data_IF_874383642714
#
_entry.id   IF_874383642714
#
_cell.length_a   1.000
_cell.length_b   1.000
_cell.length_c   1.000
_cell.angle_alpha   90.00
_cell.angle_beta   90.00
_cell.angle_gamma   90.00
#
_symmetry.space_group_name_H-M   'P 1'
#
loop_
_entity.id
_entity.type
_entity.pdbx_description
1 polymer ?
#
# COMPACT_ATOMS: atom_id res chain seq x y z
N UNK A 1 13.40 0.68 -7.38
CA UNK A 1 12.07 -0.43 -7.51
C UNK A 1 10.76 0.77 -8.32
N UNK A 2 10.56 -0.01 -9.08
CA UNK A 2 8.90 0.86 -9.40
C UNK A 2 8.10 -0.22 -9.71
N UNK A 3 7.24 -0.39 -8.64
CA UNK A 3 5.94 -0.77 -8.72
C UNK A 3 4.48 -0.79 -9.43
N UNK A 4 3.76 -1.47 -9.76
CA UNK A 4 2.62 -1.47 -10.24
C UNK A 4 1.44 -0.97 -9.37
N UNK A 5 0.86 0.43 -8.59
CA UNK A 5 -0.01 0.51 -7.98
C UNK A 5 -1.67 0.62 -8.36
N UNK A 6 -2.26 0.02 -7.75
CA UNK A 6 -3.80 -0.57 -8.03
C UNK A 6 -4.90 -0.21 -6.84
N UNK A 7 -5.81 0.35 -7.08
CA UNK A 7 -6.92 1.10 -6.71
C UNK A 7 -6.52 3.09 -6.70
N UNK A 8 -6.15 3.59 -5.91
CA UNK A 8 -6.52 4.98 -5.30
C UNK A 8 -7.37 5.17 -5.29
N UNK A 9 -7.43 7.24 -4.83
CA UNK A 9 -8.75 7.99 -4.36
C UNK A 9 -9.96 7.77 -5.21
N UNK A 10 -9.61 7.57 -6.76
CA UNK A 10 -10.62 7.70 -7.43
C UNK A 10 -11.19 6.12 -8.51
N UNK A 11 -12.04 6.60 -8.85
CA UNK A 11 -12.89 5.28 -9.99
C UNK A 11 -13.98 4.56 -8.63
N UNK A 12 -14.04 3.06 -9.78
CA UNK A 12 -14.74 2.32 -8.63
C UNK A 12 -14.21 0.89 -9.41
N UNK A 13 -13.75 0.57 -8.20
CA UNK A 13 -13.11 -1.12 -8.01
C UNK A 13 -13.35 -1.61 -6.94
N UNK A 14 -13.20 -3.41 -7.22
CA UNK A 14 -13.13 -4.31 -5.85
C UNK A 14 -13.21 -5.73 -6.77
N UNK A 15 -12.82 -6.55 -5.72
CA UNK A 15 -12.77 -7.88 -6.15
C UNK A 15 -14.33 -8.77 -5.46
N UNK A 16 -13.72 -9.93 -6.38
CA UNK A 16 -15.72 -10.07 -5.99
C UNK A 16 -15.87 -11.44 -5.52
N UNK A 17 -14.40 -12.41 -5.79
CA UNK A 17 -14.57 -13.90 -5.40
C UNK A 17 -12.87 -14.20 -5.67
N UNK A 18 -12.37 -15.04 -4.91
CA UNK A 18 -11.09 -15.48 -4.63
C UNK A 18 -10.81 -15.50 -6.19
N UNK A 19 -11.52 -16.43 -6.84
CA UNK A 19 -11.56 -16.60 -9.10
C UNK A 19 -10.79 -15.51 -9.17
N UNK A 20 -11.83 -14.22 -9.21
CA UNK A 20 -11.24 -12.97 -9.94
C UNK A 20 -10.26 -12.42 -8.88
N UNK A 21 -9.70 -12.44 -7.93
CA UNK A 21 -8.92 -11.97 -7.14
C UNK A 21 -7.58 -12.80 -8.11
N UNK A 22 -7.73 -13.65 -8.39
CA UNK A 22 -6.62 -14.86 -9.31
C UNK A 22 -6.37 -14.70 -10.54
N UNK A 23 -7.79 -14.36 -11.19
CA UNK A 23 -7.29 -13.52 -13.04
C UNK A 23 -6.85 -12.13 -12.57
N UNK A 24 -7.19 -11.69 -11.98
CA UNK A 24 -6.30 -10.40 -11.34
C UNK A 24 -4.87 -10.76 -11.12
N UNK A 25 -4.29 -11.29 -10.51
CA UNK A 25 -2.66 -11.81 -10.45
C UNK A 25 -2.18 -11.75 -11.45
N UNK A 26 -2.58 -13.09 -12.25
CA UNK A 26 -2.14 -14.11 -13.49
C UNK A 26 -2.40 -12.55 -14.46
N UNK A 27 -3.24 -11.78 -14.76
CA UNK A 27 -3.60 -10.79 -15.71
C UNK A 27 -2.46 -9.67 -15.32
N UNK A 28 -1.78 -9.89 -14.16
CA UNK A 28 -0.77 -8.32 -13.52
C UNK A 28 0.51 -8.84 -13.48
N UNK A 29 0.57 -10.48 -13.60
CA UNK A 29 1.77 -11.18 -13.77
C UNK A 29 2.41 -10.95 -15.61
N UNK A 30 1.08 -11.32 -16.17
CA UNK A 30 1.41 -11.95 -17.53
C UNK A 30 1.69 -10.49 -18.41
N UNK A 31 1.29 -9.41 -18.04
CA UNK A 31 1.13 -8.10 -18.75
C UNK A 31 2.10 -6.87 -17.92
N UNK A 32 2.41 -7.04 -17.08
CA UNK A 32 3.49 -6.06 -15.84
C UNK A 32 4.70 -6.52 -15.47
N UNK A 33 4.80 -7.91 -15.53
CA UNK A 33 5.79 -8.61 -14.19
C UNK A 33 6.56 -9.53 -15.57
N UNK A 34 6.58 -10.57 -14.97
CA UNK A 34 7.39 -11.88 -15.95
C UNK A 34 6.97 -12.80 -16.36
N UNK A 35 5.54 -12.71 -16.42
CA UNK A 35 4.97 -13.08 -17.32
C UNK A 35 5.09 -12.94 -18.39
N UNK A 36 3.76 -13.22 -19.60
CA UNK A 36 4.26 -12.97 -20.82
C UNK A 36 2.51 -13.28 -21.50
N UNK A 37 2.21 -11.86 -22.52
CA UNK A 37 1.12 -11.74 -23.00
C UNK A 37 1.38 -10.82 -24.28
N UNK A 38 0.31 -11.11 -25.38
CA UNK A 38 0.41 -10.60 -26.84
C UNK A 38 0.57 -9.27 -26.88
N UNK A 39 0.14 -8.71 -25.70
CA UNK A 39 0.30 -7.12 -25.48
C UNK A 39 0.28 -6.35 -23.99
N UNK A 40 1.29 -6.01 -23.82
CA UNK A 40 2.07 -5.53 -22.59
C UNK A 40 1.68 -4.05 -23.03
N UNK A 41 0.60 -3.16 -21.81
CA UNK A 41 0.06 -2.24 -21.78
C UNK A 41 1.95 -0.96 -21.43
N UNK A 42 2.62 -1.66 -20.93
CA UNK A 42 3.58 -0.69 -20.87
C UNK A 42 5.16 -1.13 -21.48
N UNK A 43 4.84 -1.91 -22.78
CA UNK A 43 5.80 -2.53 -23.84
C UNK A 43 6.37 -4.03 -22.78
N UNK A 44 7.65 -3.22 -23.10
CA UNK A 44 8.59 -4.47 -22.85
C UNK A 44 8.85 -4.28 -21.15
N UNK A 45 8.68 -3.28 -20.67
CA UNK A 45 9.03 -3.36 -19.08
C UNK A 45 8.27 -4.19 -18.28
N UNK A 46 9.35 -4.98 -17.64
CA UNK A 46 8.82 -5.54 -16.10
C UNK A 46 9.41 -4.95 -15.01
N UNK A 47 8.24 -4.38 -14.30
CA UNK A 47 7.96 -4.18 -13.20
C UNK A 47 8.24 -4.44 -12.07
N UNK A 48 9.09 -4.20 -10.92
CA UNK A 48 9.28 -4.89 -9.56
C UNK A 48 8.49 -5.33 -8.91
N UNK A 49 7.46 -4.87 -8.83
CA UNK A 49 5.68 -5.88 -8.07
C UNK A 49 4.47 -5.04 -8.10
N UNK A 50 4.01 -4.85 -6.97
CA UNK A 50 2.39 -4.41 -7.14
C UNK A 50 2.44 -3.88 -5.90
N UNK A 51 2.15 -2.61 -5.71
CA UNK A 51 1.64 -2.08 -4.51
C UNK A 51 -0.41 -1.72 -4.81
N UNK A 52 -0.61 -1.87 -3.41
CA UNK A 52 -2.27 -2.28 -3.31
C UNK A 52 -2.31 -0.22 -2.30
N UNK A 53 -2.83 0.39 -3.54
CA UNK A 53 -3.39 1.61 -2.34
C UNK A 53 -4.88 1.47 -2.50
N UNK A 54 -5.53 0.36 -1.67
CA UNK A 54 -7.01 0.06 -2.04
C UNK A 54 -7.62 1.26 -0.43
N UNK A 55 -8.47 2.19 -1.51
CA UNK A 55 -8.96 3.50 -0.32
C UNK A 55 -10.73 3.69 -0.42
N UNK A 56 -10.97 2.63 -1.76
CA UNK A 56 -12.70 2.47 -1.90
C UNK A 56 -13.17 0.86 -1.83
N UNK A 57 -14.67 0.78 -2.04
CA UNK A 57 -15.26 -0.57 -2.20
C UNK A 57 -15.12 -1.28 -0.59
N UNK A 58 -15.08 -2.85 -0.62
CA UNK A 58 -15.17 -3.59 0.20
C UNK A 58 -13.61 -4.04 0.65
N UNK A 59 -13.19 -4.29 1.73
CA UNK A 59 -12.14 -5.24 2.05
C UNK A 59 -11.52 -6.82 1.47
N UNK A 60 -12.73 -7.42 0.81
CA UNK A 60 -12.58 -8.93 0.86
C UNK A 60 -11.36 -8.95 -0.73
N UNK A 61 -11.03 -10.12 -0.41
CA UNK A 61 -10.28 -11.15 -0.97
C UNK A 61 -8.61 -10.34 -1.93
N UNK A 62 -8.44 -8.73 -0.87
CA UNK A 62 -7.11 -8.75 -1.63
C UNK A 62 -5.99 -9.20 -0.67
N UNK A 63 -6.19 -10.18 0.62
CA UNK A 63 -5.48 -11.18 1.05
C UNK A 63 -5.59 -11.82 -0.27
N UNK A 64 -6.46 -12.57 -0.76
CA UNK A 64 -6.06 -13.87 -1.73
C UNK A 64 -5.55 -13.29 -2.95
N UNK A 65 -5.85 -12.14 -3.55
CA UNK A 65 -4.77 -11.44 -4.47
C UNK A 65 -3.23 -11.15 -4.41
N UNK A 66 -3.21 -10.91 -2.67
CA UNK A 66 -1.26 -10.81 -2.37
C UNK A 66 -0.49 -12.21 -2.32
N UNK A 67 -1.49 -13.40 -1.62
CA UNK A 67 -1.45 -14.77 -1.84
C UNK A 67 -1.07 -14.81 -3.43
N UNK A 68 -1.97 -14.64 -4.27
CA UNK A 68 -1.75 -15.27 -6.04
C UNK A 68 -0.24 -14.35 -6.06
N UNK A 69 -0.53 -13.16 -6.40
CA UNK A 69 1.03 -12.49 -6.72
C UNK A 69 1.94 -13.07 -5.83
N UNK A 70 1.90 -13.41 -4.62
CA UNK A 70 3.14 -14.00 -3.79
C UNK A 70 3.53 -15.50 -4.47
N UNK A 71 2.65 -16.10 -5.21
CA UNK A 71 2.79 -17.39 -5.76
C UNK A 71 3.00 -17.41 -7.18
N UNK A 72 3.57 -16.64 -7.42
CA UNK A 72 4.28 -16.08 -9.05
C UNK A 72 5.92 -15.78 -8.60
N UNK A 73 6.38 -16.27 -7.16
CA UNK A 73 7.57 -16.41 -6.70
C UNK A 73 8.22 -17.10 -6.64
N UNK A 74 9.60 -17.37 -7.58
CA UNK A 74 10.01 -18.69 -7.53
C UNK A 74 10.02 -19.23 -9.25
N UNK A 75 9.31 -18.72 -9.75
CA UNK A 75 9.19 -18.71 -11.73
C UNK A 75 10.62 -17.64 -11.89
N UNK A 76 10.16 -16.73 -12.63
CA UNK A 76 11.07 -15.93 -13.57
C UNK A 76 12.05 -14.95 -12.84
N UNK A 77 10.78 -14.69 -11.74
CA UNK A 77 11.65 -13.23 -11.04
C UNK A 77 10.90 -13.33 -9.29
N UNK A 78 11.42 -12.51 -8.57
CA UNK A 78 10.79 -11.75 -7.16
C UNK A 78 9.81 -10.83 -7.71
N UNK A 79 8.77 -10.73 -6.82
CA UNK A 79 7.66 -9.62 -7.12
C UNK A 79 7.22 -9.36 -5.51
N UNK A 80 7.63 -7.84 -5.61
CA UNK A 80 7.56 -7.00 -4.47
C UNK A 80 5.95 -7.07 -3.82
N UNK A 81 5.68 -7.21 -3.02
CA UNK A 81 4.01 -6.62 -2.77
C UNK A 81 4.31 -5.30 -1.72
N UNK A 82 3.95 -4.08 -1.40
CA UNK A 82 3.35 -3.12 -1.02
C UNK A 82 1.89 -2.85 -0.54
N UNK A 83 1.59 -1.81 -0.04
CA UNK A 83 0.52 -1.71 0.57
C UNK A 83 0.47 0.07 1.05
N UNK A 84 -0.54 0.36 0.86
CA UNK A 84 -1.54 1.40 1.27
C UNK A 84 -1.91 1.89 2.10
N UNK A 85 -1.91 1.27 3.72
CA UNK A 85 -3.04 1.52 4.28
C UNK A 85 -3.36 2.84 4.45
N UNK A 86 -4.75 3.71 5.09
CA UNK A 86 -4.57 4.33 5.77
C UNK A 86 -4.12 4.48 7.50
N UNK A 87 -3.93 5.78 8.28
CA UNK A 87 -3.57 5.36 9.25
C UNK A 87 -4.68 4.79 10.71
N UNK A 88 -5.83 4.83 10.22
CA UNK A 88 -6.69 4.03 11.39
C UNK A 88 -6.31 2.58 11.15
N UNK A 89 -5.93 2.14 12.46
CA UNK A 89 -5.66 0.80 12.86
C UNK A 89 -7.23 -0.15 13.13
N UNK A 90 -7.34 -0.84 12.66
CA UNK A 90 -7.23 -1.35 11.53
C UNK A 90 -7.46 -0.98 10.42
N UNK A 91 -7.19 -1.19 9.15
CA UNK A 91 -6.90 -0.41 7.94
C UNK A 91 -8.83 -1.05 7.82
N UNK A 92 -9.43 -0.50 6.97
CA UNK A 92 -10.77 -1.38 6.74
C UNK A 92 -10.71 -1.92 5.48
N UNK A 93 -9.61 -1.83 4.81
CA UNK A 93 -9.71 -2.35 3.38
C UNK A 93 -8.21 -2.93 3.16
N UNK A 94 -7.31 -3.30 3.90
CA UNK A 94 -5.61 -3.67 3.62
C UNK A 94 -5.89 -5.13 5.04
N UNK A 95 -6.37 -4.56 6.07
CA UNK A 95 -5.88 -5.60 6.92
C UNK A 95 -5.78 -6.79 7.19
N UNK A 96 -6.64 -7.60 6.06
CA UNK A 96 -6.82 -8.69 5.99
C UNK A 96 -5.73 -9.31 4.92
N UNK A 97 -5.64 -8.69 4.00
CA UNK A 97 -4.58 -8.62 3.10
C UNK A 97 -2.85 -8.44 3.90
N UNK A 98 -2.97 -7.39 4.84
CA UNK A 98 -1.95 -7.15 5.54
C UNK A 98 -1.21 -8.55 6.69
N UNK A 99 -2.48 -8.74 7.37
CA UNK A 99 -2.15 -10.33 8.00
C UNK A 99 -1.60 -11.36 7.47
N UNK A 100 -1.93 -11.26 6.20
CA UNK A 100 -1.05 -12.46 5.63
C UNK A 100 0.35 -12.59 5.86
N UNK A 101 1.09 -11.70 6.33
CA UNK A 101 2.47 -11.41 6.39
C UNK A 101 3.46 -11.55 4.88
N UNK A 102 2.82 -11.34 4.19
CA UNK A 102 3.09 -11.11 2.38
C UNK A 102 3.40 -9.52 2.49
N UNK A 103 3.49 -8.87 2.80
CA UNK A 103 3.77 -7.83 2.44
C UNK A 103 5.55 -7.16 2.25
N UNK A 104 5.93 -6.56 1.60
CA UNK A 104 7.56 -6.34 2.09
C UNK A 104 7.90 -5.27 2.59
N UNK A 105 6.48 -4.19 1.90
CA UNK A 105 6.56 -2.37 2.08
C UNK A 105 5.16 -2.02 2.50
N UNK A 106 5.12 -1.45 3.61
CA UNK A 106 3.49 -0.95 4.34
C UNK A 106 4.35 0.38 4.48
N UNK A 107 3.21 1.40 3.30
CA UNK A 107 3.52 3.00 3.70
C UNK A 107 2.40 3.47 4.11
N UNK A 108 1.97 3.38 5.42
CA UNK A 108 0.64 3.88 6.08
C UNK A 108 1.01 5.37 5.75
N UNK A 109 -0.56 5.96 5.60
CA UNK A 109 -1.04 6.86 4.74
C UNK A 109 -1.47 8.18 5.71
N UNK A 110 -0.56 8.81 6.74
CA UNK A 110 -0.71 9.60 7.93
C UNK A 110 -1.29 11.22 7.44
N UNK A 111 -2.03 11.03 6.68
CA UNK A 111 -2.79 12.30 6.06
C UNK A 111 -4.19 11.95 6.29
N UNK A 112 -5.17 13.08 5.60
CA UNK A 112 -6.67 13.24 5.63
C UNK A 112 -7.76 12.51 6.68
N UNK A 113 -6.78 12.06 7.64
CA UNK A 113 -7.45 11.23 8.95
C UNK A 113 -7.14 12.16 10.50
N UNK A 114 -8.06 12.93 10.54
CA UNK A 114 -7.70 13.65 11.74
C UNK A 114 -6.99 12.84 13.41
N UNK A 115 -7.62 11.47 13.37
CA UNK A 115 -7.42 10.72 14.78
C UNK A 115 -6.27 10.23 14.72
N UNK A 116 -5.14 10.49 13.71
CA UNK A 116 -3.75 9.64 13.35
C UNK A 116 -3.47 10.26 12.66
N UNK A 117 -3.12 11.46 12.08
CA UNK A 117 -2.19 12.57 11.23
C UNK A 117 -1.19 13.67 12.49
N UNK A 118 -1.21 14.43 12.34
CA UNK A 118 -0.21 15.61 12.06
C UNK A 118 -1.35 16.40 12.28
N UNK A 119 -1.35 16.98 13.34
CA UNK A 119 -1.96 18.57 13.08
C UNK A 119 -1.88 19.76 14.27
N UNK A 120 -1.96 20.56 14.30
CA UNK A 120 -2.23 22.09 14.75
C UNK A 120 -0.83 22.03 15.68
N UNK A 121 0.60 21.33 15.43
CA UNK A 121 1.81 21.47 15.64
C UNK A 121 2.43 20.30 16.29
N UNK A 122 1.64 19.39 16.74
CA UNK A 122 1.21 18.08 17.77
C UNK A 122 1.56 16.66 16.45
N UNK A 123 2.18 16.38 16.88
CA UNK A 123 2.54 14.53 16.52
C UNK A 123 2.14 13.70 17.38
N UNK A 124 1.43 13.67 18.55
CA UNK A 124 1.21 12.62 19.40
C UNK A 124 0.13 11.43 18.79
N UNK A 125 -0.73 12.01 18.27
CA UNK A 125 -1.63 11.17 17.38
C UNK A 125 -1.46 10.39 16.31
N UNK A 126 -0.16 11.09 15.33
CA UNK A 126 0.69 10.37 14.40
C UNK A 126 1.49 9.29 14.68
N UNK A 127 1.99 9.33 16.46
CA UNK A 127 3.16 8.85 16.37
C UNK A 127 2.83 7.99 17.48
N UNK A 128 1.43 7.79 18.50
CA UNK A 128 0.20 6.87 18.81
C UNK A 128 -0.09 5.78 18.10
N UNK A 129 -0.82 6.44 16.54
CA UNK A 129 -0.92 5.12 15.50
C UNK A 129 0.19 4.58 14.92
N UNK A 130 1.58 5.54 14.88
CA UNK A 130 2.61 4.66 14.25
C UNK A 130 3.37 3.68 15.19
N UNK A 131 3.20 3.66 16.74
CA UNK A 131 3.54 2.84 17.71
C UNK A 131 2.48 1.15 17.08
N UNK A 132 1.54 1.36 16.72
CA UNK A 132 0.65 0.05 16.28
C UNK A 132 0.84 -0.46 15.09
N UNK A 133 1.43 0.31 14.01
CA UNK A 133 1.61 0.21 12.96
C UNK A 133 3.31 -0.61 12.32
N UNK A 134 4.06 -0.07 13.53
CA UNK A 134 5.60 -0.84 13.13
C UNK A 134 5.68 -2.04 13.99
N UNK A 135 4.29 -2.35 14.25
CA UNK A 135 4.70 -3.87 14.85
C UNK A 135 3.94 -4.89 14.06
N UNK A 136 3.08 -4.31 12.46
CA UNK A 136 2.37 -4.88 11.45
C UNK A 136 2.94 -6.18 10.96
N UNK A 137 2.93 -7.21 10.59
CA UNK A 137 3.86 -8.03 9.67
C UNK A 137 4.01 -7.80 8.28
N UNK A 138 4.94 -6.69 8.43
CA UNK A 138 5.85 -6.75 7.21
C UNK A 138 7.17 -6.62 7.02
N UNK A 139 7.93 -6.70 6.18
CA UNK A 139 9.53 -6.74 6.38
C UNK A 139 9.88 -4.85 6.63
N UNK A 140 9.59 -3.97 5.98
CA UNK A 140 9.61 -2.55 6.20
C UNK A 140 8.28 -2.11 6.27
N UNK A 141 8.02 -1.11 7.25
CA UNK A 141 6.94 0.11 7.34
C UNK A 141 7.43 1.38 7.26
N UNK A 142 6.37 2.24 6.54
CA UNK A 142 7.27 3.70 5.91
C UNK A 142 6.10 4.66 6.51
N UNK A 143 5.94 5.57 6.70
CA UNK A 143 5.14 7.25 7.28
C UNK A 143 4.84 7.75 5.99
N UNK A 144 3.52 7.19 5.09
CA UNK A 144 3.23 8.20 4.01
C UNK A 144 2.98 9.46 4.27
N UNK A 145 3.98 10.73 3.92
CA UNK A 145 3.43 11.73 4.03
C UNK A 145 2.75 12.65 3.14
N UNK A 146 1.99 14.17 3.12
CA UNK A 146 1.98 14.80 2.12
C UNK A 146 3.05 15.54 1.73
N UNK A 147 3.67 15.87 0.08
CA UNK A 147 4.86 16.55 -0.24
C UNK A 147 4.53 17.76 -0.10
N UNK A 148 3.17 18.10 0.09
CA UNK A 148 2.96 19.90 0.44
C UNK A 148 1.59 19.93 1.03
N UNK A 149 1.40 21.37 1.14
CA UNK A 149 -0.47 20.82 2.18
C UNK A 149 -1.26 21.24 1.19
N UNK A 150 -1.35 21.26 -0.23
CA UNK A 150 -1.96 21.34 -1.24
C UNK A 150 -2.34 19.38 -2.02
N UNK A 151 -1.18 18.56 -1.03
CA UNK A 151 -0.83 17.82 -1.48
C UNK A 151 -2.28 16.73 -0.88
N UNK A 152 -2.79 16.75 0.40
CA UNK A 152 -3.27 16.01 1.22
C UNK A 152 -4.90 16.70 1.61
N UNK A 153 -5.74 16.24 1.94
CA UNK A 153 -7.06 17.82 2.66
C UNK A 153 -6.59 17.96 3.89
N UNK A 154 -5.75 17.44 4.89
CA UNK A 154 -4.93 17.35 5.90
C UNK A 154 -3.38 16.63 6.50
N UNK A 155 -2.87 16.83 7.51
CA UNK A 155 -1.46 16.05 8.02
C UNK A 155 -0.64 16.79 7.09
N UNK A 156 0.06 17.60 6.82
CA UNK A 156 0.95 18.20 6.33
C UNK A 156 2.13 18.56 7.46
N UNK A 157 3.19 18.16 7.18
CA UNK A 157 4.25 18.38 8.45
C UNK A 157 5.66 19.18 7.71
N UNK A 158 5.63 20.16 8.60
CA UNK A 158 6.84 21.12 7.91
C UNK A 158 8.10 20.49 8.25
N UNK A 159 9.08 20.60 7.21
CA UNK A 159 10.37 19.49 7.51
C UNK A 159 11.00 20.01 8.77
N UNK A 160 10.77 21.14 9.26
CA UNK A 160 11.72 21.17 10.71
C UNK A 160 10.69 20.05 11.86
N UNK A 161 9.72 20.43 11.54
CA UNK A 161 8.83 19.42 12.55
C UNK A 161 8.52 18.32 12.59
N UNK A 162 8.78 17.86 11.10
CA UNK A 162 9.33 16.52 11.00
C UNK A 162 10.68 15.80 11.36
N UNK A 163 11.80 16.68 11.40
CA UNK A 163 12.83 16.55 12.10
C UNK A 163 13.17 16.05 13.40
N UNK A 164 12.16 17.81 14.12
CA UNK A 164 12.42 18.04 15.34
C UNK A 164 11.42 16.75 16.15
N UNK A 165 10.21 16.27 15.83
CA UNK A 165 9.10 16.05 16.50
C UNK A 165 8.91 14.33 16.04
N UNK A 166 9.25 13.77 14.85
CA UNK A 166 8.57 13.00 14.40
C UNK A 166 9.78 12.02 14.50
N UNK A 167 10.93 11.83 13.46
CA UNK A 167 11.56 11.41 13.11
C UNK A 167 12.87 10.97 14.48
N UNK A 168 13.38 9.81 14.33
CA UNK A 168 14.23 9.56 15.98
C UNK A 168 14.99 10.33 15.17
N UNK A 169 15.86 10.61 16.61
CA UNK A 169 17.62 11.84 16.85
C UNK A 169 18.32 10.74 17.09
#
# INVERSE_FOLDING_TARGET
KVLLSIGGAAGSYSLTSADDARQVADYIWNNFLGGQSASRPLGDAVLDGVDFDIEAGGAQFYDELARALNGHNGQAKTVYLAAAPQCPIPDAHLDGAIQTGLFDYVWVQFYSNPPCQYADGNANALLNSWSQWASVPATQVFMGLPASTDAAGSGFIPADALKSQVLPT
#
